data_IF_606492753295
#
_entry.id   IF_606492753295
#
_cell.length_a   1.000
_cell.length_b   1.000
_cell.length_c   1.000
_cell.angle_alpha   90.00
_cell.angle_beta   90.00
_cell.angle_gamma   90.00
#
_symmetry.space_group_name_H-M   'P 1'
#
loop_
_entity.id
_entity.type
_entity.pdbx_description
1 polymer ?
#
# COMPACT_ATOMS: atom_id res chain seq x y z
N UNK A 1 -25.55 -3.67 -36.88
CA UNK A 1 -24.93 -4.16 -36.35
C UNK A 1 -23.42 -3.12 -36.33
N UNK A 2 -22.90 -2.96 -37.51
CA UNK A 2 -21.75 -1.69 -37.58
C UNK A 2 -21.46 -0.48 -36.41
N UNK A 3 -23.42 0.18 -36.11
CA UNK A 3 -22.96 1.17 -35.41
C UNK A 3 -23.08 1.09 -33.77
N UNK A 4 -23.34 -0.22 -33.47
CA UNK A 4 -23.00 -0.78 -31.85
C UNK A 4 -21.56 -1.03 -31.52
N UNK A 5 -21.24 -1.84 -32.78
CA UNK A 5 -19.41 -1.78 -32.35
C UNK A 5 -18.88 -0.75 -32.16
N UNK A 6 -18.82 0.36 -33.08
CA UNK A 6 -18.74 1.82 -33.13
C UNK A 6 -18.60 1.94 -31.63
N UNK A 7 -20.25 2.15 -31.12
CA UNK A 7 -20.09 2.60 -29.49
C UNK A 7 -19.29 2.18 -28.18
N UNK A 8 -19.62 0.64 -28.89
CA UNK A 8 -18.57 -0.37 -27.86
C UNK A 8 -17.04 0.26 -27.44
N UNK A 9 -16.34 0.54 -29.07
CA UNK A 9 -15.01 0.65 -29.37
C UNK A 9 -15.11 2.26 -28.72
N UNK A 10 -15.49 3.44 -28.79
CA UNK A 10 -15.49 4.62 -27.87
C UNK A 10 -15.95 4.68 -26.55
N UNK A 11 -16.72 3.55 -25.88
CA UNK A 11 -16.75 3.34 -24.63
C UNK A 11 -15.55 2.72 -24.06
N UNK A 12 -14.91 1.49 -24.69
CA UNK A 12 -13.50 1.25 -24.43
C UNK A 12 -12.82 2.25 -24.20
N UNK A 13 -12.42 3.22 -25.55
CA UNK A 13 -11.72 3.93 -25.77
C UNK A 13 -11.61 4.78 -24.51
N UNK A 14 -12.94 5.52 -24.24
CA UNK A 14 -12.92 6.33 -23.06
C UNK A 14 -12.68 5.95 -21.63
N UNK A 15 -12.73 4.43 -20.95
CA UNK A 15 -12.65 3.97 -20.22
C UNK A 15 -10.85 3.53 -20.14
N UNK A 16 -10.54 3.35 -21.38
CA UNK A 16 -8.89 2.98 -21.55
C UNK A 16 -7.76 4.89 -21.17
N UNK A 17 -8.76 5.66 -21.71
CA UNK A 17 -8.12 6.64 -21.68
C UNK A 17 -8.56 7.50 -20.22
N UNK A 18 -9.58 7.09 -19.49
CA UNK A 18 -9.68 7.51 -17.71
C UNK A 18 -8.39 6.44 -17.06
N UNK A 19 -8.44 5.48 -17.67
CA UNK A 19 -7.30 4.63 -16.77
C UNK A 19 -5.75 5.16 -17.09
N UNK A 20 -5.38 5.73 -17.79
CA UNK A 20 -4.39 6.23 -18.02
C UNK A 20 -4.20 7.51 -17.24
N UNK A 21 -5.58 8.18 -17.20
CA UNK A 21 -5.00 9.64 -16.63
C UNK A 21 -4.83 9.03 -14.95
N UNK A 22 -5.79 7.59 -14.50
CA UNK A 22 -6.10 7.29 -13.23
C UNK A 22 -4.19 6.90 -12.89
N UNK A 23 -3.73 6.14 -13.98
CA UNK A 23 -2.44 5.55 -13.15
C UNK A 23 -1.64 6.61 -13.25
N UNK A 24 -1.25 7.54 -14.13
CA UNK A 24 -0.97 9.16 -13.74
C UNK A 24 -0.83 9.59 -12.60
N UNK A 25 -2.11 9.70 -12.18
CA UNK A 25 -2.57 10.94 -11.04
C UNK A 25 -2.15 9.83 -9.56
N UNK A 26 -1.59 8.39 -9.53
CA UNK A 26 -1.53 7.42 -8.51
C UNK A 26 -0.09 7.28 -8.48
N UNK A 27 1.20 7.81 -9.55
CA UNK A 27 2.10 7.28 -9.97
C UNK A 27 2.54 9.01 -9.45
N UNK A 28 1.98 10.15 -9.57
CA UNK A 28 2.27 11.47 -8.93
C UNK A 28 2.06 12.14 -7.59
N UNK A 29 1.10 11.06 -7.56
CA UNK A 29 0.41 11.57 -5.48
C UNK A 29 1.34 10.70 -4.81
N UNK A 30 1.87 9.55 -5.43
CA UNK A 30 2.86 8.56 -4.28
C UNK A 30 4.16 9.44 -4.40
N UNK A 31 4.57 10.16 -5.69
CA UNK A 31 5.89 10.22 -5.53
C UNK A 31 6.16 11.93 -4.91
N UNK A 32 4.96 12.75 -5.26
CA UNK A 32 4.81 13.42 -4.37
C UNK A 32 4.43 13.53 -2.72
N UNK A 33 3.94 12.52 -2.11
CA UNK A 33 4.01 12.26 -1.00
C UNK A 33 5.56 11.55 -0.36
N UNK A 34 6.29 10.83 -1.23
CA UNK A 34 7.48 10.40 -0.86
C UNK A 34 8.43 11.88 -0.92
N UNK A 35 8.09 12.90 -1.92
CA UNK A 35 9.32 13.89 -1.88
C UNK A 35 8.53 14.78 -0.34
N UNK A 36 7.12 14.86 -0.39
CA UNK A 36 6.53 15.56 1.24
C UNK A 36 7.66 15.41 1.90
N UNK A 37 7.70 13.97 2.53
CA UNK A 37 8.46 12.74 3.31
C UNK A 37 9.67 13.56 3.33
N UNK A 38 10.66 13.48 2.41
CA UNK A 38 12.06 14.32 2.24
C UNK A 38 12.07 15.55 2.83
N UNK A 39 11.01 16.29 2.36
CA UNK A 39 11.23 17.90 2.17
C UNK A 39 11.14 17.81 4.52
N UNK A 40 10.42 16.92 4.97
CA UNK A 40 10.52 17.03 6.47
C UNK A 40 11.14 16.11 6.90
N UNK A 41 12.66 16.11 6.33
CA UNK A 41 13.66 15.51 6.68
C UNK A 41 13.73 13.81 6.41
N UNK A 42 12.61 13.51 6.20
CA UNK A 42 12.61 11.49 6.17
C UNK A 42 14.05 11.50 5.01
N UNK A 43 14.54 10.29 5.38
CA UNK A 43 15.32 9.23 4.50
C UNK A 43 14.20 8.36 3.63
N UNK A 44 13.71 8.99 3.05
CA UNK A 44 12.46 7.83 1.97
C UNK A 44 13.20 7.73 0.62
N UNK A 45 14.19 6.80 0.55
CA UNK A 45 13.94 6.12 -0.50
C UNK A 45 13.49 5.42 -1.44
N UNK A 46 13.05 5.34 -2.83
CA UNK A 46 12.67 4.47 -3.52
C UNK A 46 13.02 4.58 -4.69
N UNK A 47 13.26 3.35 -5.22
CA UNK A 47 14.60 3.15 -6.62
C UNK A 47 13.24 3.29 -7.97
N UNK A 48 12.23 2.51 -7.87
CA UNK A 48 11.27 2.60 -8.77
C UNK A 48 9.79 2.64 -8.29
N UNK A 49 8.97 3.39 -9.14
CA UNK A 49 7.74 3.28 -8.69
C UNK A 49 7.27 2.85 -10.44
N UNK A 50 6.04 1.95 -10.22
CA UNK A 50 5.58 1.98 -11.35
C UNK A 50 4.02 1.28 -10.77
N UNK A 51 2.74 1.92 -12.38
CA UNK A 51 1.91 1.33 -11.90
C UNK A 51 1.17 0.18 -13.39
N UNK A 52 0.82 -0.93 -13.13
CA UNK A 52 0.19 -1.88 -13.89
C UNK A 52 -1.34 -2.09 -13.50
N UNK A 53 -1.50 -3.27 -14.55
CA UNK A 53 -3.19 -3.65 -14.16
C UNK A 53 -4.17 -2.98 -14.97
N UNK A 54 -3.52 -2.23 -16.67
CA UNK A 54 -4.70 -2.27 -17.27
C UNK A 54 -6.11 -2.66 -17.91
N UNK A 55 -7.39 -2.82 -18.12
CA UNK A 55 -7.47 -1.19 -17.84
C UNK A 55 -8.43 -1.12 -16.76
N UNK A 56 -8.58 -2.65 -15.98
CA UNK A 56 -9.12 -2.82 -14.89
C UNK A 56 -8.95 -2.83 -13.16
N UNK A 57 -7.14 -2.31 -13.04
CA UNK A 57 -6.74 -2.41 -11.88
C UNK A 57 -5.51 -1.45 -11.72
N UNK A 58 -4.95 -0.81 -10.47
CA UNK A 58 -4.30 -0.10 -10.30
C UNK A 58 -3.67 -1.20 -9.05
N UNK A 59 -2.37 -1.56 -9.79
CA UNK A 59 -1.42 -2.47 -9.48
C UNK A 59 -0.27 -1.65 -8.93
N UNK A 60 0.18 -1.09 -8.07
CA UNK A 60 1.31 -0.36 -8.11
C UNK A 60 2.44 -0.94 -7.46
N UNK A 61 3.73 -0.71 -7.69
CA UNK A 61 4.86 -1.55 -7.05
C UNK A 61 5.59 -0.61 -6.84
N UNK A 62 6.06 -0.29 -5.68
CA UNK A 62 7.74 0.21 -4.73
C UNK A 62 8.45 -0.95 -5.07
N UNK A 63 9.97 -0.56 -5.46
CA UNK A 63 10.93 -1.13 -5.20
C UNK A 63 12.56 -0.75 -4.94
N UNK A 64 12.94 -1.94 -3.93
CA UNK A 64 14.35 -1.42 -3.00
C UNK A 64 13.33 0.12 -1.73
N UNK A 65 12.92 -0.37 -1.29
CA UNK A 65 12.21 1.11 -0.50
C UNK A 65 13.07 1.46 1.19
N UNK A 66 13.37 2.05 1.31
CA UNK A 66 14.27 2.91 2.55
C UNK A 66 13.42 3.55 3.13
N UNK A 67 12.84 3.55 4.33
CA UNK A 67 12.26 4.71 4.83
C UNK A 67 12.53 4.84 6.52
N UNK A 68 13.55 5.96 6.77
CA UNK A 68 13.82 6.37 7.85
C UNK A 68 12.97 7.75 8.60
N UNK A 69 12.42 7.58 10.08
CA UNK A 69 12.02 8.87 10.23
C UNK A 69 12.96 9.68 11.44
N UNK A 70 13.42 10.65 10.99
CA UNK A 70 14.42 11.67 11.75
C UNK A 70 14.33 11.80 13.40
N UNK A 71 13.32 11.73 14.09
CA UNK A 71 12.43 12.04 15.19
C UNK A 71 12.93 10.86 15.80
N UNK A 72 12.13 9.55 15.34
CA UNK A 72 12.62 8.23 16.24
C UNK A 72 13.72 7.78 15.88
N UNK A 73 13.72 8.13 14.76
CA UNK A 73 15.47 6.61 14.59
C UNK A 73 15.18 5.67 13.72
N UNK A 74 13.46 5.37 13.95
CA UNK A 74 12.95 3.51 13.74
C UNK A 74 13.32 3.90 11.67
N UNK A 75 13.42 3.24 11.25
CA UNK A 75 13.66 2.79 9.68
C UNK A 75 13.05 1.01 9.27
N UNK A 76 12.68 1.76 8.04
CA UNK A 76 12.16 0.37 7.69
C UNK A 76 12.66 0.24 6.14
N UNK A 77 12.82 -1.18 6.01
CA UNK A 77 13.82 -1.74 4.42
C UNK A 77 12.59 -2.61 4.06
N UNK A 78 12.30 -2.46 2.36
CA UNK A 78 11.69 -4.01 1.70
C UNK A 78 12.15 -4.07 0.46
N UNK A 79 12.21 -5.07 0.07
CA UNK A 79 12.77 -5.04 -1.54
C UNK A 79 11.80 -4.47 -2.77
N UNK A 80 10.34 -4.72 -2.30
CA UNK A 80 9.08 -4.16 -2.66
C UNK A 80 8.36 -4.39 -2.06
N UNK A 81 7.21 -3.26 -2.08
CA UNK A 81 5.77 -3.17 -1.50
C UNK A 81 4.86 -3.15 -2.78
N UNK A 82 3.84 -3.72 -2.86
CA UNK A 82 2.83 -3.94 -3.70
C UNK A 82 1.47 -2.90 -2.89
N UNK A 83 0.97 -2.09 -3.88
CA UNK A 83 -0.57 -1.43 -3.57
C UNK A 83 -0.80 -2.23 -4.16
N UNK A 84 -2.39 -3.25 -4.23
CA UNK A 84 -3.58 -3.34 -5.31
C UNK A 84 -4.76 -3.06 -5.15
N UNK A 85 -5.21 -2.06 -6.05
CA UNK A 85 -6.78 -1.56 -6.16
C UNK A 85 -7.68 -1.96 -7.64
N UNK A 86 -8.99 -2.04 -7.79
CA UNK A 86 -9.26 -1.78 -8.77
C UNK A 86 -9.74 -0.36 -9.23
N UNK A 87 -9.32 0.04 -10.61
CA UNK A 87 -9.56 0.77 -10.92
C UNK A 87 -10.84 1.67 -10.74
N UNK A 88 -12.01 1.08 -10.50
CA UNK A 88 -13.81 1.91 -10.28
C UNK A 88 -13.50 1.16 -9.01
N UNK A 89 -12.89 1.17 -7.62
CA UNK A 89 -12.73 1.15 -6.08
C UNK A 89 -11.70 1.75 -6.08
N UNK A 90 -10.93 2.94 -5.96
CA UNK A 90 -9.28 2.80 -5.89
C UNK A 90 -9.19 3.45 -4.50
N UNK A 91 -10.40 3.53 -3.71
CA UNK A 91 -10.52 3.42 -2.39
C UNK A 91 -10.37 1.88 -1.21
N UNK A 92 -10.61 0.95 -2.05
CA UNK A 92 -10.10 -0.20 -1.44
C UNK A 92 -8.94 -0.98 -1.89
N UNK A 93 -7.40 -0.62 -0.84
CA UNK A 93 -6.23 -0.87 -1.45
C UNK A 93 -6.14 -2.34 -0.62
N UNK A 94 -4.84 -3.11 -1.17
CA UNK A 94 -4.56 -4.25 -0.80
C UNK A 94 -3.15 -3.99 -0.62
N UNK A 95 -2.23 -3.59 0.65
CA UNK A 95 -0.99 -3.45 0.58
C UNK A 95 -0.05 -5.22 0.57
N UNK A 96 0.86 -5.49 0.11
CA UNK A 96 1.31 -6.75 -0.30
C UNK A 96 2.63 -6.44 0.32
N UNK A 97 2.93 -7.19 1.39
CA UNK A 97 4.59 -7.08 1.69
C UNK A 97 5.42 -8.11 1.19
N UNK A 98 6.88 -7.94 1.34
CA UNK A 98 7.80 -9.47 0.48
C UNK A 98 8.06 -10.26 1.82
N UNK A 99 7.96 -11.37 1.53
CA UNK A 99 8.79 -12.49 2.10
C UNK A 99 9.79 -11.99 3.02
N UNK A 100 10.45 -11.24 3.14
CA UNK A 100 11.43 -10.92 3.93
C UNK A 100 11.76 -9.24 3.44
N UNK A 101 11.88 -8.65 5.01
CA UNK A 101 12.21 -7.47 5.08
C UNK A 101 12.50 -7.01 6.60
N UNK A 102 12.80 -5.39 6.61
CA UNK A 102 13.81 -5.20 7.74
C UNK A 102 13.28 -4.32 8.21
N UNK A 103 13.07 -4.06 9.86
CA UNK A 103 12.44 -2.76 10.52
C UNK A 103 13.91 -2.58 11.59
N UNK A 104 14.57 -1.39 11.80
CA UNK A 104 15.44 -1.10 12.39
C UNK A 104 15.10 0.03 13.56
N UNK A 105 15.58 0.22 14.46
CA UNK A 105 15.21 0.90 15.56
C UNK A 105 16.64 1.35 16.17
N UNK A 106 16.21 2.55 17.11
CA UNK A 106 17.72 3.10 17.39
C UNK A 106 18.57 1.98 18.78
N UNK A 107 17.20 1.25 19.11
CA UNK A 107 18.14 0.15 19.99
C UNK A 107 18.54 -1.29 19.40
N UNK A 108 17.75 -1.56 18.26
CA UNK A 108 17.77 -3.13 17.72
C UNK A 108 17.58 -3.01 16.03
N UNK A 109 17.98 -4.06 15.62
CA UNK A 109 17.44 -4.60 13.95
C UNK A 109 16.62 -5.27 14.15
N UNK A 110 15.25 -5.27 13.61
CA UNK A 110 14.83 -6.80 13.77
C UNK A 110 14.89 -7.07 11.90
N UNK A 111 14.73 -8.77 11.78
CA UNK A 111 14.41 -9.14 10.46
C UNK A 111 12.87 -9.71 10.44
N UNK A 112 12.56 -9.67 9.72
CA UNK A 112 10.94 -9.98 9.89
C UNK A 112 11.15 -10.66 8.43
N UNK A 113 10.50 -12.34 8.70
CA UNK A 113 10.24 -12.98 7.55
C UNK A 113 8.94 -13.95 7.95
N UNK A 114 8.15 -14.10 6.93
CA UNK A 114 7.02 -14.52 6.52
C UNK A 114 6.59 -14.83 5.32
N UNK A 115 5.87 -16.26 5.11
CA UNK A 115 5.15 -16.72 3.98
C UNK A 115 4.56 -16.16 2.91
N UNK A 116 3.47 -15.18 3.80
CA UNK A 116 2.64 -14.35 3.17
C UNK A 116 2.29 -12.72 4.46
N UNK A 117 2.42 -11.66 4.06
CA UNK A 117 1.93 -10.69 4.79
C UNK A 117 0.77 -9.45 3.83
N UNK A 118 -0.63 -9.21 3.75
CA UNK A 118 -1.41 -8.61 3.38
C UNK A 118 -1.99 -7.34 4.07
N UNK A 119 -2.05 -6.36 4.05
CA UNK A 119 -3.35 -5.43 4.89
C UNK A 119 -4.21 -5.02 3.85
N UNK A 120 -5.18 -5.30 3.72
CA UNK A 120 -6.83 -4.57 3.60
C UNK A 120 -6.97 -3.23 3.79
N UNK A 121 -7.15 -2.32 2.75
CA UNK A 121 -7.80 -0.85 3.88
C UNK A 121 -9.45 -0.39 3.04
N UNK A 122 -10.43 -0.35 4.05
CA UNK A 122 -11.34 0.17 2.94
C UNK A 122 -11.53 1.30 3.59
N UNK A 123 -11.56 2.53 2.88
CA UNK A 123 -11.73 3.81 2.65
C UNK A 123 -12.68 4.48 2.28
N UNK A 124 -13.62 5.49 2.95
CA UNK A 124 -14.97 5.78 2.53
C UNK A 124 -14.73 6.60 1.18
N UNK A 125 -15.91 6.57 0.28
CA UNK A 125 -15.93 7.30 -0.61
C UNK A 125 -15.47 9.27 -0.63
N UNK A 126 -15.69 9.22 0.47
CA UNK A 126 -14.90 10.98 0.40
C UNK A 126 -14.16 11.44 0.32
N UNK A 127 -13.97 13.02 0.27
CA UNK A 127 -12.73 13.49 -0.11
C UNK A 127 -11.81 13.14 1.19
N UNK A 128 -12.29 13.04 2.52
CA UNK A 128 -11.27 12.90 3.63
C UNK A 128 -10.55 11.41 3.46
N UNK A 129 -10.97 10.46 3.06
CA UNK A 129 -10.84 9.23 2.62
C UNK A 129 -10.67 8.72 4.35
N UNK A 130 -11.85 8.58 4.87
CA UNK A 130 -11.88 8.76 6.33
C UNK A 130 -11.94 6.77 6.28
N UNK A 131 -10.71 5.99 7.01
CA UNK A 131 -10.42 4.86 7.03
C UNK A 131 -11.88 3.75 8.21
N UNK A 132 -12.48 3.21 7.04
CA UNK A 132 -13.95 2.50 7.57
C UNK A 132 -13.27 0.87 7.80
N UNK A 133 -12.59 0.67 7.30
CA UNK A 133 -11.92 -1.04 7.79
C UNK A 133 -10.52 -1.31 7.88
N UNK A 134 -10.27 -1.92 8.59
CA UNK A 134 -8.77 -2.03 8.13
C UNK A 134 -8.59 -4.35 8.66
N UNK A 135 -8.06 -4.64 7.89
CA UNK A 135 -7.25 -6.20 7.81
C UNK A 135 -5.98 -6.31 8.13
N UNK A 136 -5.41 -7.03 8.84
CA UNK A 136 -4.09 -7.33 8.79
C UNK A 136 -3.76 -9.07 9.18
N UNK A 137 -3.12 -9.95 7.58
CA UNK A 137 -3.02 -11.22 7.97
C UNK A 137 -2.03 -11.06 7.49
N UNK A 138 -1.33 -12.54 8.27
CA UNK A 138 0.14 -12.50 8.86
C UNK A 138 0.68 -14.09 8.49
N UNK A 139 0.95 -15.05 7.84
CA UNK A 139 0.96 -16.27 8.17
C UNK A 139 2.53 -16.88 8.24
N UNK A 140 2.83 -17.83 9.24
CA UNK A 140 4.22 -17.66 9.13
C UNK A 140 5.40 -16.82 9.29
N UNK A 141 4.63 -15.96 10.51
CA UNK A 141 5.73 -15.22 10.61
C UNK A 141 6.97 -15.34 11.85
N UNK A 142 8.24 -15.42 11.60
CA UNK A 142 9.06 -14.63 11.91
C UNK A 142 10.34 -13.73 12.82
N UNK A 143 10.31 -13.03 13.61
CA UNK A 143 10.96 -12.02 13.83
C UNK A 143 12.56 -12.74 14.79
N UNK A 144 13.58 -12.16 13.80
CA UNK A 144 14.96 -12.18 14.26
C UNK A 144 15.12 -10.59 15.00
N UNK A 145 15.94 -10.60 16.10
CA UNK A 145 16.64 -9.03 16.41
C UNK A 145 18.02 -9.47 16.54
N UNK A 146 18.87 -8.30 16.28
CA UNK A 146 19.84 -7.69 16.55
C UNK A 146 20.25 -8.17 18.10
N UNK A 147 18.77 -8.39 18.95
CA UNK A 147 19.45 -8.69 20.10
C UNK A 147 19.10 -10.00 21.00
N UNK A 148 19.27 -10.87 20.11
CA UNK A 148 19.39 -11.86 19.67
C UNK A 148 17.63 -12.92 20.95
N UNK A 149 16.69 -12.04 20.36
CA UNK A 149 15.75 -12.93 20.70
C UNK A 149 14.91 -13.22 19.03
N UNK A 150 13.79 -14.25 19.40
CA UNK A 150 13.64 -14.58 18.03
C UNK A 150 12.08 -14.62 18.47
N UNK A 151 10.93 -14.28 17.71
CA UNK A 151 9.66 -14.52 18.02
C UNK A 151 9.02 -15.14 16.15
N UNK A 152 8.10 -16.46 16.88
CA UNK A 152 7.51 -16.83 15.96
C UNK A 152 6.30 -16.69 16.31
N UNK A 153 5.44 -16.27 14.63
CA UNK A 153 3.68 -16.81 14.56
C UNK A 153 3.03 -17.83 13.51
N UNK A 154 2.38 -18.99 14.07
CA UNK A 154 2.14 -19.30 12.64
C UNK A 154 1.06 -18.47 11.93
N UNK A 155 0.28 -18.09 12.25
CA UNK A 155 -0.95 -17.27 11.82
C UNK A 155 -1.21 -15.77 12.66
N UNK A 156 -1.38 -14.96 12.21
CA UNK A 156 -1.62 -13.32 12.60
C UNK A 156 -3.12 -13.10 11.99
N UNK A 157 -4.23 -12.56 12.42
CA UNK A 157 -4.59 -11.72 12.29
C UNK A 157 -5.44 -10.61 12.86
N UNK A 158 -5.15 -9.46 12.19
CA UNK A 158 -5.70 -8.25 13.14
C UNK A 158 -6.82 -7.54 12.30
N UNK A 159 -8.07 -7.25 12.81
CA UNK A 159 -9.56 -6.09 11.91
C UNK A 159 -9.62 -5.29 12.80
N UNK A 160 -9.98 -3.88 12.18
CA UNK A 160 -10.20 -2.62 12.81
C UNK A 160 -11.17 -2.35 11.86
N UNK A 161 -12.61 -2.02 12.82
CA UNK A 161 -13.62 -1.30 11.65
C UNK A 161 -14.04 0.09 12.64
N UNK A 162 -14.26 1.26 11.77
CA UNK A 162 -14.75 2.12 12.81
C UNK A 162 -15.92 2.17 12.95
N UNK A 163 -16.25 2.78 14.33
CA UNK A 163 -17.80 2.52 14.61
C UNK A 163 -18.24 4.15 14.53
N UNK A 164 -19.30 4.06 13.98
CA UNK A 164 -19.91 5.69 14.44
C UNK A 164 -20.27 6.20 15.83
N UNK A 165 -19.36 7.48 16.00
CA UNK A 165 -19.97 7.94 17.47
C UNK A 165 -21.34 7.55 17.29
N UNK A 166 -21.97 7.00 18.70
CA UNK A 166 -23.27 7.18 19.10
C UNK A 166 -23.32 9.27 19.44
N UNK A 167 -24.80 9.36 18.58
CA UNK A 167 -24.70 10.50 19.27
C UNK A 167 -25.74 10.61 20.48
N UNK A 168 -25.09 10.94 21.31
CA UNK A 168 -26.03 11.01 22.62
C UNK A 168 -26.96 12.64 22.65
N UNK A 169 -28.21 12.09 22.27
CA UNK A 169 -28.91 13.57 22.18
C UNK A 169 -29.60 13.81 23.47
#
# INVERSE_FOLDING_TARGET
>A
MGRLIVWLLVGAGIWMGLWVAGSILYERGLNAWIEARRAEGWAADVQNLDVAGFPNRFDTTLTDVRMADPVTGVAWSAPFVQFLSLAYKPHQVIAVLPEQHVFSTPLQTMTIDHERARGSLFLGASTALPLERAVIVIDALNVSSSLGWDVTLGQGRVAAEAVAAANDT
#
